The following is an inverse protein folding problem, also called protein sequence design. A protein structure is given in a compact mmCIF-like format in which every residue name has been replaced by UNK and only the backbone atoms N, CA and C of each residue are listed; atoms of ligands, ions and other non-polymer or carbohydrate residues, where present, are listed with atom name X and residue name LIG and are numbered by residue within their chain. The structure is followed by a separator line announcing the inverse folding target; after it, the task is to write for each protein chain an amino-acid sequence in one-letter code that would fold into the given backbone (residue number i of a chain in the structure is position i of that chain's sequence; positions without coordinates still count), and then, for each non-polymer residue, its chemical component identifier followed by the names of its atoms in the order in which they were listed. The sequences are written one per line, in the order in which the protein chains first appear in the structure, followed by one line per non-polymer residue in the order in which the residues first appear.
data_IF_906488350081
#
_entry.id   IF_906488350081
#
_cell.length_a   1.000
_cell.length_b   1.000
_cell.length_c   1.000
_cell.angle_alpha   90.00
_cell.angle_beta   90.00
_cell.angle_gamma   90.00
#
_symmetry.space_group_name_H-M   'P 1'
#
loop_
_entity.id
_entity.type
_entity.pdbx_description
1 polymer ?
#
# COMPACT_ATOMS: atom_id res chain seq x y z
N UNK A 1 -57.70 -3.86 17.10
CA UNK A 1 -57.24 -2.81 15.72
C UNK A 1 -55.94 -2.07 16.05
N UNK A 2 -55.56 -1.54 17.48
CA UNK A 2 -54.30 -0.79 17.94
C UNK A 2 -53.24 -1.80 17.82
N UNK A 3 -53.21 -2.77 18.48
CA UNK A 3 -52.52 -3.99 18.62
C UNK A 3 -52.03 -4.69 17.56
N UNK A 4 -52.63 -4.43 16.18
CA UNK A 4 -51.76 -5.18 15.21
C UNK A 4 -51.21 -4.19 14.20
N UNK A 5 -51.10 -2.71 14.46
CA UNK A 5 -50.41 -2.00 13.78
C UNK A 5 -49.06 -1.35 14.69
N UNK A 6 -49.10 -1.52 16.01
CA UNK A 6 -47.83 -1.28 17.17
C UNK A 6 -47.10 -2.49 16.48
N UNK A 7 -47.53 -4.17 16.33
CA UNK A 7 -46.43 -5.03 15.90
C UNK A 7 -46.22 -4.94 14.77
N UNK A 8 -46.82 -3.98 13.77
CA UNK A 8 -46.09 -3.81 12.11
C UNK A 8 -45.05 -2.75 12.60
N UNK A 9 -45.25 -1.94 13.28
CA UNK A 9 -44.40 -0.77 13.13
C UNK A 9 -43.00 -1.13 14.13
N UNK A 10 -42.85 -1.88 15.00
CA UNK A 10 -41.85 -2.66 15.77
C UNK A 10 -41.03 -3.69 14.68
N UNK A 11 -41.74 -4.05 14.17
CA UNK A 11 -40.97 -5.30 13.05
C UNK A 11 -40.19 -4.23 11.72
N UNK A 12 -41.16 -2.97 11.46
CA UNK A 12 -40.57 -2.28 10.87
C UNK A 12 -39.47 -1.71 11.65
N UNK A 13 -39.56 -0.99 12.74
CA UNK A 13 -37.93 -0.18 13.04
C UNK A 13 -37.37 -1.11 13.39
N UNK A 14 -37.29 -2.53 13.77
CA UNK A 14 -36.16 -3.97 13.93
C UNK A 14 -35.39 -4.05 12.09
N UNK A 15 -36.00 -4.03 11.49
CA UNK A 15 -35.65 -4.26 10.20
C UNK A 15 -34.82 -3.49 9.06
N UNK A 16 -35.53 -1.83 9.95
CA UNK A 16 -34.60 -0.66 9.83
C UNK A 16 -33.39 -0.70 10.01
N UNK A 17 -33.53 -0.80 11.57
CA UNK A 17 -31.98 -0.93 12.12
C UNK A 17 -31.15 -2.10 12.17
N UNK A 18 -31.75 -3.41 11.52
CA UNK A 18 -30.95 -4.49 11.35
C UNK A 18 -30.43 -3.84 9.94
N UNK A 19 -31.31 -3.34 9.02
CA UNK A 19 -30.30 -3.02 7.61
C UNK A 19 -29.62 -1.92 7.62
N UNK A 20 -29.69 -0.90 8.78
CA UNK A 20 -28.68 0.05 9.14
C UNK A 20 -27.64 -0.32 9.55
N UNK A 21 -27.57 -1.48 10.81
CA UNK A 21 -26.72 -2.53 11.08
C UNK A 21 -25.80 -2.54 10.75
N UNK A 22 -26.32 -3.54 9.53
CA UNK A 22 -25.80 -4.18 8.69
C UNK A 22 -24.61 -3.19 7.44
N UNK A 23 -25.43 -2.38 7.06
CA UNK A 23 -24.51 -0.82 6.16
C UNK A 23 -23.90 -0.71 7.00
N UNK A 24 -23.46 -0.49 8.44
CA UNK A 24 -22.02 0.21 9.15
C UNK A 24 -21.39 -0.45 9.16
N UNK A 25 -21.70 -2.08 9.94
CA UNK A 25 -20.30 -3.59 9.62
C UNK A 25 -19.24 -2.78 8.55
N UNK A 26 -20.04 -3.06 7.10
CA UNK A 26 -19.59 -2.82 5.68
C UNK A 26 -18.28 -2.10 5.55
N UNK A 27 -18.45 -0.75 6.43
CA UNK A 27 -17.07 -0.02 6.80
C UNK A 27 -16.32 -0.67 7.49
N UNK A 28 -15.24 -1.20 7.42
CA UNK A 28 -14.17 -1.84 8.23
C UNK A 28 -12.95 -1.41 7.17
N UNK A 29 -12.53 -0.40 7.30
CA UNK A 29 -11.08 -0.18 6.65
C UNK A 29 -10.25 -1.28 7.16
N UNK A 30 -10.67 -2.66 6.09
CA UNK A 30 -9.30 -3.67 6.24
C UNK A 30 -7.81 -3.55 5.61
N UNK A 31 -6.94 -3.58 6.69
CA UNK A 31 -5.94 -3.40 5.84
C UNK A 31 -5.42 -4.28 5.08
N UNK A 32 -5.23 -3.80 3.44
CA UNK A 32 -4.55 -4.27 2.50
C UNK A 32 -3.43 -5.05 2.72
N UNK A 33 -3.03 -6.34 2.68
CA UNK A 33 -2.30 -7.32 2.65
C UNK A 33 -0.98 -6.57 1.90
N UNK A 34 0.36 -6.88 2.40
CA UNK A 34 1.25 -6.38 1.75
C UNK A 34 1.82 -7.25 0.28
N UNK A 35 2.01 -6.23 -0.89
CA UNK A 35 1.89 -7.03 -2.39
C UNK A 35 2.81 -8.41 -2.72
N UNK A 36 2.86 -9.04 -3.01
CA UNK A 36 3.84 -10.19 -3.21
C UNK A 36 4.56 -9.82 -3.50
N UNK A 37 5.27 -8.92 -4.20
CA UNK A 37 6.57 -8.33 -5.09
C UNK A 37 7.26 -8.00 -3.98
N UNK A 38 6.61 -7.32 -2.83
CA UNK A 38 7.56 -7.23 -1.13
C UNK A 38 8.14 -8.60 -0.66
N UNK A 39 9.09 -9.33 -0.49
CA UNK A 39 9.45 -10.21 0.42
C UNK A 39 9.48 -10.42 1.76
N UNK A 40 8.98 -11.31 2.41
CA UNK A 40 8.77 -10.96 3.67
C UNK A 40 9.84 -10.57 4.15
N UNK A 41 10.11 -9.77 5.41
CA UNK A 41 11.37 -9.87 6.55
C UNK A 41 12.65 -8.81 5.03
N UNK A 42 12.52 -8.87 4.08
CA UNK A 42 13.10 -7.69 3.32
C UNK A 42 13.80 -6.41 4.04
N UNK A 43 14.65 -5.91 4.67
CA UNK A 43 15.01 -4.82 5.09
C UNK A 43 16.11 -3.45 4.18
N UNK A 44 15.54 -2.31 4.49
CA UNK A 44 16.58 -1.39 3.53
C UNK A 44 17.91 -1.80 3.48
N UNK A 45 18.57 -2.06 4.56
CA UNK A 45 20.12 -2.41 4.58
C UNK A 45 20.50 -3.98 3.97
N UNK A 46 19.39 -5.05 4.19
CA UNK A 46 19.68 -6.16 3.01
C UNK A 46 19.09 -5.74 1.89
N UNK A 47 18.54 -5.07 1.39
CA UNK A 47 18.60 -4.82 0.25
C UNK A 47 19.39 -3.75 -0.43
N UNK A 48 19.98 -2.84 0.31
CA UNK A 48 21.22 -2.23 -0.16
C UNK A 48 22.42 -2.88 -0.19
N UNK A 49 22.92 -3.42 0.76
CA UNK A 49 23.92 -4.58 0.18
C UNK A 49 23.64 -5.47 -0.70
N UNK A 50 22.18 -5.75 -0.74
CA UNK A 50 21.83 -7.03 -2.06
C UNK A 50 22.35 -6.35 -3.48
N UNK A 51 21.77 -4.65 -3.34
CA UNK A 51 22.30 -3.72 -4.84
C UNK A 51 23.61 -3.98 -4.93
N UNK A 52 24.50 -3.71 -3.36
CA UNK A 52 25.61 -3.71 -4.05
C UNK A 52 26.39 -4.50 -4.73
N UNK A 53 25.76 -5.51 -4.39
CA UNK A 53 26.63 -6.86 -5.29
C UNK A 53 25.66 -7.47 -6.90
N UNK A 54 24.87 -6.45 -6.71
CA UNK A 54 24.22 -7.53 -8.29
C UNK A 54 23.89 -6.34 -8.55
N UNK A 55 24.05 -5.01 -8.74
CA UNK A 55 23.98 -3.45 -9.66
C UNK A 55 22.34 -3.03 -9.42
N UNK A 56 21.96 -3.84 -9.47
CA UNK A 56 20.47 -4.09 -9.30
C UNK A 56 19.53 -2.76 -8.46
N UNK A 57 18.61 -2.05 -9.15
CA UNK A 57 18.52 -0.70 -8.53
C UNK A 57 17.60 -1.24 -7.08
N UNK A 58 17.34 -0.84 -6.00
CA UNK A 58 16.50 -0.85 -4.96
C UNK A 58 14.70 0.11 -5.02
N UNK A 59 13.63 -0.38 -5.09
CA UNK A 59 12.75 0.20 -5.29
C UNK A 59 11.58 0.41 -3.96
N UNK A 60 11.72 1.03 -3.21
CA UNK A 60 10.96 1.09 -2.05
C UNK A 60 9.66 1.98 -1.51
N UNK A 61 8.75 1.54 -1.35
CA UNK A 61 7.58 1.90 -1.10
C UNK A 61 7.44 1.91 0.65
N UNK A 62 7.28 3.14 1.05
CA UNK A 62 6.80 3.90 2.47
C UNK A 62 5.55 3.98 2.85
N UNK A 63 4.92 3.43 3.60
CA UNK A 63 3.55 3.68 4.02
C UNK A 63 2.89 3.30 5.09
N UNK A 64 1.79 3.27 5.88
CA UNK A 64 1.20 2.94 7.00
C UNK A 64 0.01 2.33 7.24
N UNK A 65 -0.40 1.72 8.26
CA UNK A 65 -1.85 0.63 7.88
C UNK A 65 -2.89 1.76 8.07
N UNK A 66 -2.71 2.86 9.04
CA UNK A 66 -4.34 3.41 8.92
C UNK A 66 -4.20 4.57 7.74
N UNK A 67 -3.14 4.70 6.83
CA UNK A 67 -3.18 5.36 5.43
C UNK A 67 -4.01 4.97 4.74
N UNK A 68 -5.15 5.72 4.02
CA UNK A 68 -6.40 5.43 3.44
C UNK A 68 -5.39 5.50 1.59
N UNK A 69 -4.69 6.54 1.46
CA UNK A 69 -4.10 6.61 -0.27
C UNK A 69 -3.38 5.60 0.17
N UNK A 70 -2.53 5.08 1.21
CA UNK A 70 -1.79 3.74 0.91
C UNK A 70 -2.26 2.80 1.01
N UNK A 71 -3.16 2.36 1.50
CA UNK A 71 -4.30 0.85 0.68
C UNK A 71 -4.48 1.19 -0.31
N UNK A 72 -4.99 2.78 -0.71
CA UNK A 72 -5.57 2.30 -2.41
C UNK A 72 -4.37 2.06 -3.42
N UNK A 73 -3.63 2.68 -3.12
CA UNK A 73 -1.96 2.01 -3.80
C UNK A 73 -2.00 0.83 -3.44
N UNK A 74 -1.46 -0.10 -2.75
CA UNK A 74 -1.85 -1.07 -2.42
C UNK A 74 -2.07 -2.42 -3.04
N UNK A 75 -3.71 -1.95 -3.05
CA UNK A 75 -5.15 -2.44 -3.48
C UNK A 75 -5.12 -2.20 -5.05
N UNK A 76 -4.53 -1.46 -5.95
CA UNK A 76 -4.24 -0.67 -6.85
C UNK A 76 -3.38 -1.35 -7.75
N UNK A 77 -2.32 -0.02 -7.86
CA UNK A 77 -0.75 -0.25 -8.77
C UNK A 77 -0.31 -1.49 -8.47
N UNK A 78 0.39 -1.47 -7.01
CA UNK A 78 1.22 -2.32 -6.56
C UNK A 78 0.63 -3.54 -6.69
N UNK A 79 -0.74 -3.97 -6.36
CA UNK A 79 -1.26 -6.03 -6.62
C UNK A 79 -1.38 -5.78 -8.39
N UNK A 80 -1.18 -4.94 -8.84
CA UNK A 80 -1.44 -5.00 -10.75
C UNK A 80 -0.24 -5.71 -11.18
N UNK A 81 -0.37 -6.88 -11.57
CA UNK A 81 0.76 -8.14 -12.38
C UNK A 81 1.90 -7.62 -13.15
N UNK A 82 1.15 -6.91 -13.86
CA UNK A 82 2.09 -5.91 -15.14
C UNK A 82 3.36 -5.13 -14.09
N UNK A 83 2.52 -4.32 -13.11
CA UNK A 83 3.38 -3.99 -11.74
C UNK A 83 4.31 -4.73 -11.47
N UNK A 84 3.97 -5.98 -11.15
CA UNK A 84 4.65 -7.09 -10.20
C UNK A 84 5.67 -7.34 -11.32
N UNK A 85 5.58 -7.66 -12.19
CA UNK A 85 6.59 -8.32 -13.16
C UNK A 85 7.81 -7.45 -13.38
N UNK A 86 7.24 -6.29 -13.54
CA UNK A 86 7.97 -5.03 -14.03
C UNK A 86 9.41 -4.51 -12.79
N UNK A 87 8.59 -4.60 -11.52
CA UNK A 87 9.47 -4.76 -10.14
C UNK A 87 10.39 -5.63 -10.19
N UNK A 88 9.93 -6.84 -10.30
CA UNK A 88 11.10 -8.16 -9.93
C UNK A 88 11.84 -8.49 -11.10
N UNK A 89 11.72 -7.63 -12.17
CA UNK A 89 12.80 -8.06 -13.26
C UNK A 89 13.88 -6.86 -13.26
N UNK A 90 13.51 -5.68 -12.90
CA UNK A 90 14.64 -3.97 -12.96
C UNK A 90 15.07 -3.94 -11.55
N UNK A 91 14.77 -4.44 -10.21
CA UNK A 91 14.96 -3.57 -9.08
C UNK A 91 14.45 -4.94 -8.03
N UNK A 92 14.64 -4.56 -6.93
CA UNK A 92 14.85 -5.40 -5.38
C UNK A 92 14.02 -4.32 -4.60
N UNK A 93 12.82 -5.10 -4.48
CA UNK A 93 11.82 -4.47 -3.60
C UNK A 93 11.84 -4.24 -2.48
N UNK A 94 11.02 -3.27 -1.62
CA UNK A 94 11.01 -3.34 -0.05
C UNK A 94 9.94 -2.18 0.28
N UNK A 95 9.34 -3.19 1.57
CA UNK A 95 8.33 -2.35 1.64
C UNK A 95 8.42 -1.69 3.45
N UNK A 96 8.13 -0.53 3.60
CA UNK A 96 8.53 0.33 4.50
C UNK A 96 7.23 0.36 5.32
N UNK A 97 7.33 0.16 6.40
CA UNK A 97 5.62 0.84 7.28
C UNK A 97 6.25 1.31 8.24
N UNK A 98 6.48 2.87 7.89
CA UNK A 98 6.79 3.75 9.15
C UNK A 98 6.76 3.89 10.33
N UNK A 99 6.01 2.86 11.32
CA UNK A 99 5.25 3.23 12.33
C UNK A 99 6.29 1.78 12.98
N UNK A 100 6.82 0.46 11.90
CA UNK A 100 7.37 -0.77 12.15
C UNK A 100 8.82 -0.38 11.96
N UNK A 101 8.73 0.54 11.10
CA UNK A 101 10.65 0.97 10.42
C UNK A 101 10.69 2.11 10.45
N UNK A 102 10.56 2.87 11.78
CA UNK A 102 11.19 4.31 11.43
C UNK A 102 11.99 4.85 10.91
N UNK A 103 13.56 3.78 11.14
CA UNK A 103 14.65 4.23 11.00
C UNK A 103 14.72 4.06 9.54
N UNK A 104 14.47 3.47 8.86
CA UNK A 104 14.44 3.41 7.22
C UNK A 104 13.94 4.25 6.85
N UNK A 105 12.31 4.73 7.80
CA UNK A 105 11.83 6.45 7.11
C UNK A 105 12.74 7.36 7.25
N UNK A 106 13.22 7.44 8.41
CA UNK A 106 14.08 8.80 8.95
C UNK A 106 15.43 8.50 7.59
N UNK A 107 16.09 7.61 7.27
CA UNK A 107 17.35 7.15 6.64
C UNK A 107 16.48 7.87 4.57
N UNK A 108 15.24 7.54 4.71
CA UNK A 108 14.74 7.86 3.42
C UNK A 108 14.26 9.03 3.70
N UNK A 109 14.15 10.04 4.44
CA UNK A 109 13.50 11.35 4.62
C UNK A 109 12.04 11.67 4.07
N UNK A 110 11.24 10.18 4.85
CA UNK A 110 9.80 10.43 4.32
C UNK A 110 9.14 11.51 5.34
N UNK A 111 8.71 12.28 4.35
CA UNK A 111 8.13 12.91 5.35
C UNK A 111 6.27 13.44 4.87
N UNK A 112 6.41 12.38 4.15
CA UNK A 112 4.67 11.90 3.42
C UNK A 112 4.38 10.60 3.00
N UNK A 113 3.11 10.13 3.42
CA UNK A 113 3.34 8.76 2.57
C UNK A 113 1.76 8.61 2.37
N UNK A 114 1.56 7.78 0.76
CA UNK A 114 2.60 6.94 0.54
C UNK A 114 3.87 7.39 -0.10
N UNK A 115 5.09 6.73 -0.47
CA UNK A 115 6.05 7.64 -0.75
C UNK A 115 6.43 6.20 -1.13
N UNK A 116 7.30 6.40 -2.71
CA UNK A 116 7.95 5.94 -3.17
C UNK A 116 9.68 5.84 -3.91
N UNK A 117 10.52 5.44 -3.63
CA UNK A 117 11.57 5.90 -3.75
C UNK A 117 12.45 4.86 -4.79
N UNK A 118 13.37 4.98 -5.93
CA UNK A 118 14.20 4.41 -6.49
C UNK A 118 15.43 4.87 -6.13
N UNK A 119 16.48 3.62 -5.67
CA UNK A 119 17.98 3.95 -5.24
C UNK A 119 18.92 3.20 -6.34
N UNK A 120 19.94 3.37 -6.44
CA UNK A 120 21.29 3.51 -7.40
C UNK A 120 22.12 3.69 -7.00
N UNK A 121 23.52 2.70 -6.41
CA UNK A 121 24.41 2.61 -6.40
C UNK A 121 24.12 3.41 -5.04
N UNK A 122 23.45 3.24 -4.31
CA UNK A 122 22.70 3.41 -3.04
C UNK A 122 22.59 5.00 -2.41
N UNK A 123 22.27 5.34 -4.04
CA UNK A 123 21.89 6.85 -3.78
C UNK A 123 19.92 7.14 -4.34
N UNK A 124 19.46 7.95 -3.77
CA UNK A 124 18.38 8.59 -3.74
C UNK A 124 17.98 8.92 -5.08
N UNK A 125 17.76 8.14 -6.62
CA UNK A 125 18.14 8.83 -7.90
C UNK A 125 16.63 9.20 -8.14
N UNK A 126 15.51 8.55 -7.71
CA UNK A 126 14.24 9.03 -8.34
C UNK A 126 13.23 9.13 -6.51
N UNK A 127 12.60 9.91 -6.61
CA UNK A 127 11.06 10.02 -5.78
C UNK A 127 9.74 10.19 -6.03
N UNK A 128 8.79 9.97 -5.76
CA UNK A 128 7.79 10.52 -5.78
C UNK A 128 6.63 9.82 -4.17
N UNK A 129 5.81 11.34 -4.06
CA UNK A 129 4.74 11.01 -2.97
C UNK A 129 3.47 10.76 -3.64
N UNK A 130 2.04 10.12 -2.89
CA UNK A 130 1.20 9.83 -3.14
C UNK A 130 1.34 8.81 -4.38
N UNK A 131 0.19 7.73 -4.67
CA UNK A 131 -0.22 6.99 -5.38
C UNK A 131 -0.20 6.97 -6.98
N UNK A 132 0.65 6.27 -8.30
CA UNK A 132 0.26 6.22 -9.25
C UNK A 132 -0.75 4.63 -9.63
N UNK A 133 -0.88 5.59 -11.26
CA UNK A 133 -1.46 4.34 -11.59
C UNK A 133 -0.65 3.26 -12.12
N UNK A 134 -1.08 2.06 -12.42
CA UNK A 134 -0.38 0.74 -12.63
C UNK A 134 0.80 1.29 -14.08
N UNK A 135 -0.05 1.81 -15.29
CA UNK A 135 1.12 2.58 -16.19
C UNK A 135 1.72 3.45 -15.72
N UNK A 136 1.50 4.24 -15.36
CA UNK A 136 2.55 5.58 -14.61
C UNK A 136 3.15 5.41 -13.63
N UNK A 137 3.09 3.97 -13.10
CA UNK A 137 4.59 3.39 -12.36
C UNK A 137 5.03 2.55 -12.83
N UNK A 138 4.57 1.77 -13.87
CA UNK A 138 5.86 1.00 -14.66
C UNK A 138 6.74 1.73 -15.27
N UNK A 139 6.21 3.03 -16.06
CA UNK A 139 7.08 3.98 -16.87
C UNK A 139 7.68 4.76 -16.05
N UNK A 140 7.01 4.83 -14.47
CA UNK A 140 8.41 5.85 -13.55
C UNK A 140 9.82 4.61 -13.05
N UNK A 141 9.64 3.46 -13.06
CA UNK A 141 10.49 2.66 -12.82
C UNK A 141 11.47 1.86 -13.92
N UNK A 142 11.07 1.74 -14.88
CA UNK A 142 11.57 1.61 -16.48
C UNK A 142 12.23 2.95 -16.75
N UNK A 143 11.76 4.10 -16.73
CA UNK A 143 12.34 5.60 -16.82
C UNK A 143 13.68 5.64 -16.03
N UNK A 144 13.51 5.39 -14.57
CA UNK A 144 14.73 5.77 -13.80
C UNK A 144 15.68 4.53 -13.14
N UNK A 145 15.37 3.22 -14.04
CA UNK A 145 15.91 1.78 -13.36
C UNK A 145 17.54 1.28 -13.86
N UNK A 146 17.34 2.22 -15.14
CA UNK A 146 18.17 2.03 -15.87
C UNK A 146 19.55 3.23 -15.77
#
# INVERSE_FOLDING_TARGET
MRALLDRGLFVGVILVLAFVGLRLAACSTEVAPTPDVFAEGMTLDAALAQSATTGKPVFVVATADWCGPCQAYKRGALADATVAEVIRANTIAVYVNVDDDPAAADALGVSSIPASFLIVGGEVKAKFTGGKSADALTKWIQSNAG
#
